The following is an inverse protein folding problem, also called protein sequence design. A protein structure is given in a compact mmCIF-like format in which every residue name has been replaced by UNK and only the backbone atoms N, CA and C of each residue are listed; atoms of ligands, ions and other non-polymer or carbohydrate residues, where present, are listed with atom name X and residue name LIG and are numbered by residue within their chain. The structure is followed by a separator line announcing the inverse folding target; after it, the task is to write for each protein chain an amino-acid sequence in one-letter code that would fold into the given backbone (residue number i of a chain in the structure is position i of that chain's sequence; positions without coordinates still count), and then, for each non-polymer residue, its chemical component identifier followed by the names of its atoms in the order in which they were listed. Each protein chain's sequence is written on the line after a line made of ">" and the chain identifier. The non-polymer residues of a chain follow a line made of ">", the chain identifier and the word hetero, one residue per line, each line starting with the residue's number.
data_IF_312390434112
#
_entry.id   IF_312390434112
#
_cell.length_a   1.000
_cell.length_b   1.000
_cell.length_c   1.000
_cell.angle_alpha   90.00
_cell.angle_beta   90.00
_cell.angle_gamma   90.00
#
_symmetry.space_group_name_H-M   'P 1'
#
loop_
_entity.id
_entity.type
_entity.pdbx_description
1 polymer ?
#
# COMPACT_ATOMS: atom_id res chain seq x y z
N UNK A 1 28.22 -15.35 32.10
CA UNK A 1 27.92 -13.81 31.25
C UNK A 1 27.80 -13.69 29.64
N UNK A 2 27.19 -15.27 29.52
CA UNK A 2 27.24 -14.88 27.80
C UNK A 2 25.90 -15.01 27.47
N UNK A 3 24.88 -14.92 27.92
CA UNK A 3 23.08 -14.68 28.59
C UNK A 3 23.27 -13.24 27.61
N UNK A 4 24.10 -11.80 28.29
CA UNK A 4 23.68 -10.87 27.33
C UNK A 4 23.62 -10.23 26.28
N UNK A 5 25.21 -10.99 25.88
CA UNK A 5 25.62 -10.77 24.60
C UNK A 5 24.28 -11.25 23.34
N UNK A 6 24.48 -12.78 23.40
CA UNK A 6 23.34 -13.51 22.87
C UNK A 6 21.93 -12.90 22.59
N UNK A 7 21.48 -12.01 23.57
CA UNK A 7 20.32 -11.14 23.84
C UNK A 7 20.57 -10.27 22.88
N UNK A 8 21.56 -9.07 23.13
CA UNK A 8 21.79 -8.09 22.12
C UNK A 8 21.71 -8.48 20.79
N UNK A 9 22.60 -9.67 20.91
CA UNK A 9 22.81 -9.95 19.51
C UNK A 9 21.34 -10.58 18.37
N UNK A 10 20.78 -11.26 19.41
CA UNK A 10 19.00 -11.51 18.85
C UNK A 10 18.15 -10.11 18.58
N UNK A 11 18.50 -9.06 19.36
CA UNK A 11 17.41 -7.79 19.19
C UNK A 11 18.24 -6.99 17.87
N UNK A 12 19.78 -7.24 18.18
CA UNK A 12 20.16 -6.77 16.95
C UNK A 12 20.10 -7.58 15.31
N UNK A 13 19.99 -8.70 15.64
CA UNK A 13 19.30 -9.34 14.34
C UNK A 13 17.91 -9.52 14.30
N UNK A 14 16.85 -8.90 15.14
CA UNK A 14 15.50 -8.75 14.86
C UNK A 14 15.26 -7.13 14.80
N UNK A 15 16.00 -6.35 14.79
CA UNK A 15 16.22 -5.23 14.20
C UNK A 15 16.85 -5.30 12.59
N UNK A 16 17.44 -6.45 12.37
CA UNK A 16 18.07 -6.71 11.02
C UNK A 16 17.25 -7.21 9.82
N UNK A 17 16.02 -6.86 10.49
CA UNK A 17 14.91 -7.60 9.40
C UNK A 17 14.89 -7.25 7.85
N UNK A 18 14.71 -8.01 7.17
CA UNK A 18 14.59 -8.01 5.64
C UNK A 18 14.03 -6.47 4.83
N UNK A 19 15.21 -6.08 4.31
CA UNK A 19 14.71 -4.09 3.88
C UNK A 19 13.05 -3.80 3.70
N UNK A 20 12.83 -3.37 4.61
CA UNK A 20 11.75 -2.64 4.73
C UNK A 20 11.50 -1.86 3.66
N UNK A 21 12.36 -1.27 2.47
CA UNK A 21 12.36 -0.88 1.47
C UNK A 21 10.86 -0.78 0.48
N UNK A 22 10.35 -2.49 0.14
CA UNK A 22 9.02 -2.19 -0.35
C UNK A 22 7.63 -1.52 0.55
N UNK A 23 8.06 -1.96 1.77
CA UNK A 23 6.89 -1.15 2.65
C UNK A 23 7.34 0.46 2.64
N UNK A 24 8.26 1.11 2.54
CA UNK A 24 8.97 2.82 2.34
C UNK A 24 7.92 2.78 1.07
N UNK A 25 8.42 2.09 -0.12
CA UNK A 25 8.29 2.14 -1.46
C UNK A 25 6.13 2.29 -1.78
N UNK A 26 5.79 1.36 -1.02
CA UNK A 26 4.11 0.99 -0.88
C UNK A 26 3.48 2.51 0.21
N UNK A 27 4.19 2.88 0.86
CA UNK A 27 3.92 3.78 1.93
C UNK A 27 4.04 5.33 0.71
N UNK A 28 4.98 5.31 0.27
CA UNK A 28 5.62 6.66 -0.66
C UNK A 28 4.50 6.84 -2.01
N UNK A 29 4.55 5.55 -2.39
CA UNK A 29 3.59 5.61 -3.82
C UNK A 29 2.10 6.00 -3.34
N UNK A 30 1.69 5.32 -2.56
CA UNK A 30 0.01 5.90 -1.99
C UNK A 30 0.68 7.24 -1.47
N UNK A 31 0.76 7.41 -0.96
CA UNK A 31 0.88 9.38 0.05
C UNK A 31 0.36 9.90 -1.40
N UNK A 32 1.66 9.73 -2.46
CA UNK A 32 1.44 10.35 -3.87
C UNK A 32 0.68 10.21 -4.69
N UNK A 33 0.00 9.05 -4.87
CA UNK A 33 -1.32 8.94 -5.77
C UNK A 33 -2.22 9.22 -4.53
N UNK A 34 -2.48 9.36 -3.78
CA UNK A 34 -3.46 9.56 -2.85
C UNK A 34 -3.61 11.31 -2.58
N UNK A 35 -2.34 11.80 -2.47
CA UNK A 35 -2.30 13.19 -2.84
C UNK A 35 -2.72 13.96 -3.69
N UNK A 36 -2.65 13.13 -4.92
CA UNK A 36 -2.83 13.41 -6.60
C UNK A 36 -4.25 13.46 -6.40
N UNK A 37 -5.01 11.92 -6.09
CA UNK A 37 -6.08 12.13 -6.47
C UNK A 37 -6.94 13.11 -5.73
N UNK A 38 -6.92 13.56 -4.36
CA UNK A 38 -7.54 14.48 -3.86
C UNK A 38 -7.60 15.75 -4.51
N UNK A 39 -6.55 16.17 -4.78
CA UNK A 39 -6.79 17.64 -5.77
C UNK A 39 -6.96 17.39 -6.98
N UNK A 40 -7.37 16.06 -7.97
CA UNK A 40 -7.78 16.28 -8.98
C UNK A 40 -8.62 14.89 -8.83
N UNK A 41 -9.09 15.01 -7.94
CA UNK A 41 -10.36 13.92 -7.97
C UNK A 41 -11.37 13.57 -9.47
N UNK A 42 -11.70 13.76 -10.87
CA UNK A 42 -11.74 13.77 -11.73
C UNK A 42 -10.89 13.32 -12.40
N UNK A 43 -9.09 12.81 -12.23
CA UNK A 43 -8.85 11.97 -12.74
C UNK A 43 -8.60 10.31 -12.40
N UNK A 44 -9.61 10.08 -11.89
CA UNK A 44 -10.32 8.56 -11.36
C UNK A 44 -11.20 8.66 -12.32
N UNK A 45 -12.22 9.52 -12.66
CA UNK A 45 -13.30 9.21 -13.68
C UNK A 45 -13.01 9.37 -15.45
N UNK A 46 -11.69 9.69 -15.21
CA UNK A 46 -11.06 9.58 -16.63
C UNK A 46 -10.59 8.68 -17.45
N UNK A 47 -10.14 7.91 -16.37
CA UNK A 47 -9.55 6.71 -16.34
C UNK A 47 -10.32 5.39 -16.34
N UNK A 48 -11.57 4.83 -15.77
CA UNK A 48 -12.18 4.50 -15.10
C UNK A 48 -13.53 4.17 -15.38
N UNK A 49 -13.95 4.95 -16.75
CA UNK A 49 -15.21 5.54 -17.04
C UNK A 49 -16.39 5.82 -16.21
N UNK A 50 -17.95 6.07 -16.53
CA UNK A 50 -18.94 6.20 -15.73
C UNK A 50 -19.55 5.38 -15.14
N UNK A 51 -18.50 4.53 -14.74
CA UNK A 51 -18.98 3.53 -12.97
C UNK A 51 -18.50 4.53 -11.93
N UNK A 52 -17.13 4.94 -11.97
CA UNK A 52 -16.59 5.48 -10.88
C UNK A 52 -17.11 7.30 -11.03
N UNK A 53 -17.94 8.08 -11.99
CA UNK A 53 -18.64 8.73 -12.00
C UNK A 53 -19.49 9.20 -10.60
N UNK A 54 -19.74 8.37 -9.77
CA UNK A 54 -20.78 8.29 -8.84
C UNK A 54 -19.79 8.14 -7.77
N UNK A 55 -18.64 8.10 -7.45
CA UNK A 55 -17.55 7.59 -6.36
C UNK A 55 -16.83 8.66 -6.45
N UNK A 56 -17.37 9.08 -5.10
CA UNK A 56 -16.25 10.35 -4.45
C UNK A 56 -14.69 10.28 -4.83
N UNK A 57 -14.13 10.11 -6.01
CA UNK A 57 -12.09 10.06 -6.34
C UNK A 57 -11.58 11.04 -5.34
N UNK A 58 -12.23 11.94 -4.31
CA UNK A 58 -11.28 12.42 -3.60
C UNK A 58 -11.26 11.79 -2.07
N UNK A 59 -12.69 11.04 -1.95
CA UNK A 59 -13.12 10.10 -0.44
C UNK A 59 -11.60 8.86 -0.50
N UNK A 60 -11.53 8.37 -1.87
CA UNK A 60 -10.41 7.29 -2.07
C UNK A 60 -9.34 8.00 -1.89
N UNK A 61 -8.90 9.17 -2.35
CA UNK A 61 -7.63 9.62 -2.42
C UNK A 61 -7.48 9.91 -0.98
N UNK A 62 -8.55 10.32 -0.43
CA UNK A 62 -8.23 10.57 1.22
C UNK A 62 -7.92 9.47 1.89
N UNK A 63 -8.59 8.10 2.11
CA UNK A 63 -8.73 7.26 2.53
C UNK A 63 -7.08 6.18 1.88
N UNK A 64 -6.56 6.24 0.75
CA UNK A 64 -5.52 5.90 0.39
C UNK A 64 -4.23 6.50 1.31
N UNK A 65 -4.80 8.15 1.27
CA UNK A 65 -3.35 9.10 1.69
C UNK A 65 -3.28 8.88 3.56
N UNK A 66 -4.51 8.41 3.87
CA UNK A 66 -4.38 8.03 5.33
C UNK A 66 -4.10 6.94 5.82
N UNK A 67 -3.88 5.74 4.75
CA UNK A 67 -3.90 4.40 5.14
C UNK A 67 -2.48 4.14 5.16
N UNK A 68 -1.70 5.16 3.95
CA UNK A 68 -0.41 5.17 3.43
C UNK A 68 0.52 6.07 4.92
N UNK A 69 -0.23 6.91 5.39
CA UNK A 69 0.42 7.79 6.17
C UNK A 69 0.65 7.00 7.34
N UNK A 70 -0.30 5.95 8.01
CA UNK A 70 -0.19 5.08 9.29
C UNK A 70 0.44 4.09 8.63
N UNK A 71 0.77 3.91 7.72
CA UNK A 71 1.99 2.55 7.23
C UNK A 71 3.29 3.03 7.62
N UNK A 72 3.07 4.15 6.77
CA UNK A 72 4.72 4.99 7.35
C UNK A 72 4.71 5.04 8.61
N UNK A 73 3.91 5.57 9.81
CA UNK A 73 4.00 5.89 11.17
C UNK A 73 4.23 4.74 11.90
N UNK A 74 3.34 3.50 11.11
CA UNK A 74 4.13 1.94 11.57
C UNK A 74 5.44 1.86 11.10
N UNK A 75 6.31 1.79 10.01
CA UNK A 75 7.23 1.58 9.57
C UNK A 75 8.44 2.54 10.31
N UNK A 76 8.00 3.58 10.99
CA UNK A 76 9.26 4.71 11.75
C UNK A 76 9.03 4.20 13.18
N UNK A 77 8.22 3.89 13.51
CA UNK A 77 7.58 3.37 15.34
C UNK A 77 8.07 1.98 15.70
N UNK A 78 8.47 0.70 14.16
CA UNK A 78 8.17 -0.32 14.23
C UNK A 78 6.94 -0.84 15.15
N UNK A 79 5.90 -0.69 14.95
CA UNK A 79 4.30 -1.13 15.29
C UNK A 79 3.72 -2.08 13.97
N UNK A 80 3.77 -3.33 14.65
CA UNK A 80 3.62 -4.31 14.12
C UNK A 80 2.35 -4.39 13.45
N UNK A 81 1.25 -3.72 14.71
CA UNK A 81 -0.40 -4.13 14.53
C UNK A 81 -0.49 -2.53 13.35
N UNK A 82 0.03 -1.65 13.06
CA UNK A 82 0.27 -0.18 12.38
C UNK A 82 0.66 -0.79 10.88
N UNK A 83 1.63 -1.51 11.03
CA UNK A 83 2.12 -2.31 9.75
C UNK A 83 1.12 -2.77 8.89
N UNK A 84 0.32 -3.65 9.58
CA UNK A 84 -0.47 -4.89 9.32
C UNK A 84 -1.60 -4.33 8.76
N UNK A 85 -2.31 -3.40 9.78
CA UNK A 85 -3.58 -2.91 8.93
C UNK A 85 -3.61 -2.44 8.51
N UNK A 86 -2.82 -1.04 8.29
CA UNK A 86 -2.49 -0.14 6.81
C UNK A 86 -1.76 -1.27 5.37
N UNK A 87 -1.48 -2.22 5.82
CA UNK A 87 -1.13 -2.90 4.25
C UNK A 87 -1.90 -3.48 3.62
N UNK A 88 -2.93 -4.28 4.74
CA UNK A 88 -4.02 -4.93 4.14
C UNK A 88 -5.37 -3.55 3.48
N UNK A 89 -5.57 -2.92 4.50
CA UNK A 89 -6.57 -1.41 3.82
C UNK A 89 -5.67 -0.76 2.30
N UNK A 90 -4.48 -1.04 2.15
CA UNK A 90 -3.97 -0.39 1.03
C UNK A 90 -4.04 -1.69 -0.16
N UNK A 91 -3.90 -2.85 0.26
CA UNK A 91 -3.66 -3.86 -1.02
C UNK A 91 -5.47 -4.01 -1.07
N UNK A 92 -6.19 -4.01 -0.47
CA UNK A 92 -8.17 -3.38 -0.65
C UNK A 92 -8.10 -2.47 -1.77
N UNK A 93 -7.62 -1.26 -1.03
CA UNK A 93 -7.58 -0.18 -2.03
C UNK A 93 -7.30 -0.25 -3.56
N UNK A 94 -5.64 -1.05 -3.72
CA UNK A 94 -4.71 -0.85 -4.78
C UNK A 94 -5.75 -2.17 -5.59
N UNK A 95 -6.32 -3.28 -5.14
CA UNK A 95 -6.62 -4.50 -5.55
C UNK A 95 -7.64 -3.77 -6.31
N UNK A 96 -8.80 -3.01 -5.33
CA UNK A 96 -10.49 -2.58 -6.05
C UNK A 96 -10.33 -1.87 -7.14
N UNK A 97 -8.95 -0.76 -6.90
CA UNK A 97 -8.81 0.39 -8.12
C UNK A 97 -8.18 -0.37 -9.24
N UNK A 98 -7.67 -1.48 -9.00
CA UNK A 98 -6.72 -2.14 -10.27
C UNK A 98 -8.23 -3.01 -11.01
N UNK A 99 -9.23 -3.87 -10.19
CA UNK A 99 -10.31 -4.51 -10.99
C UNK A 99 -11.07 -3.48 -11.66
N UNK A 100 -11.26 -2.27 -10.97
CA UNK A 100 -11.87 -1.53 -11.87
C UNK A 100 -11.48 -0.92 -13.10
N UNK A 101 -10.26 -1.13 -12.94
CA UNK A 101 -9.20 -0.35 -14.16
C UNK A 101 -9.46 -1.51 -15.25
N UNK A 102 -9.38 -2.44 -14.50
CA UNK A 102 -9.46 -4.24 -15.45
C UNK A 102 -10.60 -4.64 -16.21
N UNK A 103 -11.41 -4.17 -15.75
CA UNK A 103 -13.26 -4.28 -16.41
C UNK A 103 -13.32 -3.01 -17.12
N UNK A 104 -12.77 -1.75 -17.43
CA UNK A 104 -12.56 -1.08 -18.27
C UNK A 104 -11.79 -1.54 -19.47
N UNK A 105 -10.53 -1.64 -18.88
CA UNK A 105 -9.63 -2.10 -20.52
C UNK A 105 -10.26 -3.35 -21.03
N UNK A 106 -10.86 -4.01 -20.52
CA UNK A 106 -11.68 -5.23 -21.45
C UNK A 106 -12.67 -5.29 -21.66
N UNK A 107 -13.68 -3.84 -21.47
CA UNK A 107 -15.00 -3.84 -21.46
C UNK A 107 -15.27 -2.75 -22.72
N UNK A 108 -14.69 -1.69 -22.76
CA UNK A 108 -14.56 -0.51 -23.74
C UNK A 108 -13.65 0.19 -24.18
N UNK A 109 -12.30 0.13 -23.60
CA UNK A 109 -11.24 0.88 -24.22
C UNK A 109 -9.55 0.29 -24.04
N UNK A 110 -9.24 0.57 -25.26
CA UNK A 110 -7.69 0.49 -24.89
C UNK A 110 -6.80 0.19 -23.55
N UNK A 111 -5.93 -0.86 -23.72
CA UNK A 111 -5.30 -0.96 -22.62
C UNK A 111 -4.48 0.10 -22.10
N UNK A 112 -5.10 1.18 -20.99
CA UNK A 112 -4.28 2.42 -20.88
C UNK A 112 -3.67 1.86 -19.64
N UNK A 113 -1.81 1.83 -19.92
CA UNK A 113 -0.91 2.28 -18.98
C UNK A 113 -1.24 2.25 -17.15
N UNK A 114 -2.40 3.02 -16.88
CA UNK A 114 -2.58 3.23 -15.60
C UNK A 114 -3.23 1.56 -15.02
N UNK A 115 -3.78 0.91 -15.73
CA UNK A 115 -4.13 -0.53 -14.81
C UNK A 115 -2.71 -0.70 -14.71
N UNK A 116 -1.61 -1.06 -15.36
CA UNK A 116 -0.72 -1.80 -15.04
C UNK A 116 -0.04 -1.13 -14.30
N UNK A 117 0.22 0.23 -13.72
CA UNK A 117 0.62 0.75 -13.05
C UNK A 117 -0.11 0.17 -11.14
N UNK A 118 -1.24 0.46 -11.39
CA UNK A 118 -1.76 -0.52 -10.32
C UNK A 118 -1.98 -1.45 -9.63
N UNK A 119 -1.60 -2.40 -10.66
CA UNK A 119 -1.05 -4.18 -10.91
C UNK A 119 -0.05 -3.93 -9.76
N UNK A 120 0.95 -3.51 -10.58
CA UNK A 120 1.87 -3.26 -9.92
C UNK A 120 2.60 -2.80 -8.41
N UNK A 121 1.36 -1.59 -8.05
CA UNK A 121 1.31 -1.31 -6.46
C UNK A 121 0.64 -2.45 -5.89
N UNK A 122 -0.38 -2.68 -6.35
CA UNK A 122 -0.85 -4.28 -5.54
C UNK A 122 0.40 -5.28 -5.62
N UNK A 123 0.50 -5.81 -6.29
CA UNK A 123 1.64 -7.40 -6.13
C UNK A 123 2.38 -6.48 -5.59
N UNK A 124 2.94 -5.26 -5.11
CA UNK A 124 4.18 -4.60 -4.10
C UNK A 124 3.26 -4.77 -2.86
N UNK A 125 1.90 -4.47 -2.62
CA UNK A 125 1.43 -4.24 -1.20
C UNK A 125 1.37 -5.91 -1.05
N UNK A 126 1.15 -6.62 -2.02
CA UNK A 126 0.50 -8.21 -1.50
C UNK A 126 2.02 -9.33 -0.90
N UNK A 127 3.33 -8.89 -1.73
CA UNK A 127 4.61 -8.98 -1.33
C UNK A 127 4.69 -8.49 -0.11
N UNK A 128 4.69 -6.87 0.38
CA UNK A 128 5.07 -6.94 1.93
C UNK A 128 3.56 -7.55 3.06
N UNK A 129 2.57 -7.74 2.55
CA UNK A 129 1.83 -8.46 3.09
C UNK A 129 1.93 -9.98 3.65
N UNK A 130 2.30 -10.60 2.44
CA UNK A 130 2.60 -12.23 2.32
C UNK A 130 4.01 -12.64 3.12
N UNK A 131 4.80 -11.24 3.01
CA UNK A 131 6.38 -11.86 3.85
C UNK A 131 5.96 -11.75 5.15
N UNK A 132 4.79 -10.92 6.01
CA UNK A 132 4.73 -11.82 7.37
C UNK A 132 5.86 -11.04 7.96
N UNK A 133 5.72 -9.99 7.83
CA UNK A 133 7.16 -8.87 8.61
C UNK A 133 6.59 -8.47 9.93
N UNK A 134 5.19 -9.24 10.30
CA UNK A 134 4.61 -9.01 11.68
C UNK A 134 4.98 -10.53 12.22
N UNK A 135 5.34 -11.25 12.35
CA UNK A 135 6.07 -12.16 13.59
C UNK A 135 7.05 -11.49 14.52
N UNK A 136 6.93 -11.32 15.11
CA UNK A 136 8.06 -10.62 16.24
C UNK A 136 7.25 -11.54 17.39
N UNK A 137 7.98 -12.28 17.60
CA UNK A 137 8.05 -13.57 18.83
C UNK A 137 8.11 -13.20 20.30
N UNK A 138 6.86 -12.47 21.18
CA UNK A 138 7.08 -12.19 22.29
C UNK A 138 7.76 -13.21 22.96
#
# INVERSE_FOLDING_TARGET
>A
MENTRLKRELIVAKNKRPSDFWGFMVAFTSILHGSFLFKFADYLTAHAEPYLSRLPGRWIGLILLIAALIKLIGLLLNNKHLKEWSIWILSAIWGGLWIVSLTFAFGTGYPDPYHTFMFFVFVACLRVSLKGDYNYDV
#
